data_IF_268415001810
#
_entry.id   IF_268415001810
#
_cell.length_a   1.000
_cell.length_b   1.000
_cell.length_c   1.000
_cell.angle_alpha   90.00
_cell.angle_beta   90.00
_cell.angle_gamma   90.00
#
_symmetry.space_group_name_H-M   'P 1'
#
loop_
_entity.id
_entity.type
_entity.pdbx_description
1 polymer ?
#
# COMPACT_ATOMS: atom_id res chain seq x y z
N UNK A 1 -17.95 4.70 4.62
CA UNK A 1 -18.08 4.49 3.55
C UNK A 1 -17.12 4.92 2.81
N UNK A 2 -16.07 6.11 3.33
CA UNK A 2 -15.07 6.66 2.73
C UNK A 2 -13.60 5.55 2.83
N UNK A 3 -13.68 5.14 4.44
CA UNK A 3 -12.62 4.21 4.68
C UNK A 3 -12.22 2.75 3.73
N UNK A 4 -13.98 1.82 3.65
CA UNK A 4 -13.19 1.15 2.52
C UNK A 4 -12.90 1.78 1.03
N UNK A 5 -13.17 2.29 0.82
CA UNK A 5 -12.51 3.10 -0.65
C UNK A 5 -11.15 3.58 -0.03
N UNK A 6 -10.82 4.03 0.82
CA UNK A 6 -9.38 4.05 0.93
C UNK A 6 -8.51 2.88 1.08
N UNK A 7 -8.87 2.02 1.81
CA UNK A 7 -8.76 0.57 1.80
C UNK A 7 -8.19 -0.37 0.87
N UNK A 8 -9.23 -0.49 -0.26
CA UNK A 8 -9.52 -0.93 -1.89
C UNK A 8 -7.82 0.51 -2.29
N UNK A 9 -7.65 1.86 -2.06
CA UNK A 9 -6.80 2.40 -2.87
C UNK A 9 -5.44 1.92 -2.28
N UNK A 10 -4.99 1.79 -0.96
CA UNK A 10 -3.97 1.30 -0.41
C UNK A 10 -3.58 0.12 -0.93
N UNK A 11 -4.40 -1.23 -0.81
CA UNK A 11 -3.82 -2.78 -1.61
C UNK A 11 -3.89 -2.08 -2.67
N UNK A 12 -4.17 -1.58 -3.63
CA UNK A 12 -3.46 -0.99 -4.67
C UNK A 12 -2.44 -0.88 -5.32
N UNK A 13 -2.21 0.55 -4.18
CA UNK A 13 -0.83 1.13 -4.39
C UNK A 13 0.15 0.20 -3.90
N UNK A 14 0.10 -0.62 -3.81
CA UNK A 14 0.88 -2.16 -2.61
C UNK A 14 1.05 -2.84 -3.87
N UNK A 15 0.16 -3.61 -4.66
CA UNK A 15 0.61 -4.18 -5.68
C UNK A 15 0.99 -3.86 -6.91
N UNK A 16 1.05 -2.62 -7.14
CA UNK A 16 1.36 -1.65 -8.50
C UNK A 16 2.79 -1.04 -8.04
N UNK A 17 2.68 -0.64 -6.62
CA UNK A 17 4.28 -0.58 -6.10
C UNK A 17 5.30 -1.66 -5.78
N UNK A 18 5.15 -2.79 -5.78
CA UNK A 18 5.74 -4.07 -5.98
C UNK A 18 6.91 -4.13 -7.04
N UNK A 19 8.19 -4.14 -6.67
CA UNK A 19 9.31 -4.48 -8.19
C UNK A 19 9.01 -6.04 -8.72
N UNK A 20 8.14 -6.44 -9.17
CA UNK A 20 7.12 -7.26 -9.77
C UNK A 20 7.06 -7.23 -11.30
N UNK A 21 6.89 -5.74 -11.69
CA UNK A 21 6.35 -5.04 -13.09
C UNK A 21 7.96 -4.52 -13.22
N UNK A 22 7.91 -4.92 -14.37
CA UNK A 22 8.94 -4.53 -15.83
C UNK A 22 8.79 -2.63 -15.49
N UNK A 23 7.65 -2.27 -15.36
CA UNK A 23 7.75 -0.76 -15.09
C UNK A 23 8.35 -0.20 -13.47
N UNK A 24 8.23 -1.00 -12.39
CA UNK A 24 8.57 -0.90 -11.01
C UNK A 24 9.69 -1.42 -11.01
N UNK A 25 10.04 -2.39 -11.65
CA UNK A 25 11.81 -2.72 -11.43
C UNK A 25 12.44 -1.85 -10.50
N UNK A 26 13.03 -1.12 -11.39
CA UNK A 26 14.01 0.18 -10.61
C UNK A 26 13.73 0.71 -9.35
N UNK A 27 12.22 0.61 -8.46
CA UNK A 27 12.07 1.33 -7.58
C UNK A 27 12.25 0.51 -6.45
N UNK A 28 12.73 -0.65 -6.51
CA UNK A 28 12.90 -1.61 -5.70
C UNK A 28 11.54 -1.40 -4.66
N UNK A 29 11.95 -1.97 -3.26
CA UNK A 29 10.63 -2.15 -2.53
C UNK A 29 10.18 -0.70 -1.72
N UNK A 30 10.77 0.50 -1.83
CA UNK A 30 10.81 1.48 -1.38
C UNK A 30 9.41 2.06 -1.32
N UNK A 31 8.59 2.08 -2.65
CA UNK A 31 7.27 2.75 -2.54
C UNK A 31 6.50 1.26 -1.83
N UNK A 32 6.29 0.09 -1.86
CA UNK A 32 5.76 -0.84 -1.64
C UNK A 32 6.19 -0.86 0.17
N UNK A 33 7.29 -0.55 0.72
CA UNK A 33 7.34 -0.74 1.95
C UNK A 33 6.72 0.73 2.77
N UNK A 34 6.35 2.12 2.02
CA UNK A 34 6.08 3.20 2.40
C UNK A 34 4.56 2.93 2.60
N UNK A 35 3.83 2.17 1.20
CA UNK A 35 2.37 2.19 1.59
C UNK A 35 2.26 0.71 2.49
N UNK A 36 3.05 -0.25 2.40
CA UNK A 36 2.57 -1.04 3.55
C UNK A 36 2.52 -0.76 5.05
N UNK A 37 3.88 0.24 5.43
CA UNK A 37 3.35 1.08 6.71
C UNK A 37 1.96 1.69 6.70
N UNK A 38 2.07 2.57 6.02
CA UNK A 38 0.46 3.15 5.85
C UNK A 38 -0.68 2.15 5.98
N UNK A 39 -0.54 1.01 5.33
CA UNK A 39 -1.35 0.01 5.70
C UNK A 39 -1.54 -0.40 7.16
N UNK A 40 -0.18 -0.75 7.23
CA UNK A 40 -0.42 -0.91 9.22
C UNK A 40 -0.80 -0.09 10.21
N UNK A 41 -0.22 1.41 9.99
CA UNK A 41 -1.18 2.54 10.90
C UNK A 41 -2.70 2.27 10.49
N UNK A 42 -3.27 2.26 9.68
CA UNK A 42 -4.68 2.17 9.23
C UNK A 42 -5.27 1.23 10.03
N UNK A 43 -4.86 -0.04 10.15
CA UNK A 43 -5.71 -1.10 10.48
C UNK A 43 -5.25 -1.03 12.06
N UNK A 44 -4.15 -0.61 12.26
CA UNK A 44 -3.94 0.13 14.25
C UNK A 44 -5.30 1.04 14.55
N UNK A 45 -5.30 2.12 13.88
CA UNK A 45 -6.32 3.06 14.08
C UNK A 45 -7.77 2.54 13.96
N UNK A 46 -8.14 1.27 13.21
CA UNK A 46 -9.19 0.58 13.25
C UNK A 46 -10.11 -0.59 14.26
N UNK A 47 -8.59 -0.70 15.50
CA UNK A 47 -8.60 -1.87 16.02
C UNK A 47 -9.11 -0.90 16.95
N UNK A 48 -8.40 -0.28 17.40
CA UNK A 48 -8.79 0.98 18.72
C UNK A 48 -9.90 1.61 18.40
#
# INVERSE_FOLDING_TARGET
MLTTILLIILILMLVGGLPRWNYSRNWGYGPSGLVGLLLIILLIYMLV
#
